data_IF_736811941358
#
_entry.id   IF_736811941358
#
_cell.length_a   1.000
_cell.length_b   1.000
_cell.length_c   1.000
_cell.angle_alpha   90.00
_cell.angle_beta   90.00
_cell.angle_gamma   90.00
#
_symmetry.space_group_name_H-M   'P 1'
#
loop_
_entity.id
_entity.type
_entity.pdbx_description
1 polymer ?
#
# COMPACT_ATOMS: atom_id res chain seq x y z
N UNK A 1 -47.75 -1.18 -17.63
CA UNK A 1 -47.75 -0.82 -15.51
C UNK A 1 -46.54 -0.33 -15.54
N UNK A 2 -46.18 1.01 -15.65
CA UNK A 2 -44.40 0.96 -15.18
C UNK A 2 -44.13 1.66 -13.71
N UNK A 3 -43.81 0.30 -12.98
CA UNK A 3 -43.63 0.83 -11.74
C UNK A 3 -42.41 1.88 -11.11
N UNK A 4 -42.92 2.75 -11.16
CA UNK A 4 -42.04 4.17 -10.79
C UNK A 4 -41.24 3.79 -9.58
N UNK A 5 -40.03 3.22 -9.23
CA UNK A 5 -39.25 3.20 -7.87
C UNK A 5 -39.85 4.24 -6.90
N UNK A 6 -39.89 4.23 -5.96
CA UNK A 6 -39.67 5.49 -5.19
C UNK A 6 -38.55 6.05 -4.69
N UNK A 7 -38.23 7.13 -4.44
CA UNK A 7 -36.65 8.04 -4.34
C UNK A 7 -35.91 7.41 -3.04
N UNK A 8 -36.94 6.10 -1.90
CA UNK A 8 -36.47 5.61 -0.62
C UNK A 8 -35.40 4.13 -1.61
N UNK A 9 -35.90 3.57 -2.33
CA UNK A 9 -35.45 1.79 -3.17
C UNK A 9 -33.84 2.57 -3.59
N UNK A 10 -33.97 3.70 -4.30
CA UNK A 10 -32.57 4.05 -4.70
C UNK A 10 -31.58 4.55 -3.50
N UNK A 11 -31.73 4.66 -2.65
CA UNK A 11 -31.03 5.38 -1.36
C UNK A 11 -30.36 3.77 -0.58
N UNK A 12 -31.33 3.01 -0.69
CA UNK A 12 -31.27 1.68 -0.21
C UNK A 12 -29.88 0.65 -0.99
N UNK A 13 -29.97 1.15 -2.76
CA UNK A 13 -28.39 0.85 -3.05
C UNK A 13 -27.35 1.57 -3.54
N UNK A 14 -27.78 2.83 -2.67
CA UNK A 14 -26.62 3.73 -2.93
C UNK A 14 -25.71 3.77 -1.69
N UNK A 15 -25.69 3.35 -1.00
CA UNK A 15 -24.93 4.23 0.80
C UNK A 15 -24.66 3.27 1.61
N UNK A 16 -23.39 2.70 1.57
CA UNK A 16 -22.60 2.07 2.54
C UNK A 16 -20.94 1.36 1.94
N UNK A 17 -20.08 1.76 1.11
CA UNK A 17 -19.02 1.67 0.99
C UNK A 17 -17.93 2.64 1.72
N UNK A 18 -18.34 3.11 2.95
CA UNK A 18 -17.63 4.53 3.52
C UNK A 18 -17.15 4.10 4.79
N UNK A 19 -16.22 3.11 4.99
CA UNK A 19 -15.19 2.97 6.32
C UNK A 19 -14.11 2.37 5.87
N UNK A 20 -12.68 2.96 5.40
CA UNK A 20 -11.82 2.61 4.92
C UNK A 20 -10.87 3.71 5.37
N UNK A 21 -10.73 3.86 6.78
CA UNK A 21 -9.80 4.50 7.53
C UNK A 21 -9.21 3.86 9.00
N UNK A 22 -8.51 3.08 8.60
CA UNK A 22 -7.94 2.05 9.71
C UNK A 22 -6.22 2.60 9.66
N UNK A 23 -5.76 3.17 10.86
CA UNK A 23 -4.55 3.93 11.03
C UNK A 23 -4.08 2.68 12.08
N UNK A 24 -2.97 1.65 11.04
CA UNK A 24 -1.95 1.22 12.30
C UNK A 24 -0.70 1.80 12.58
N UNK A 25 -0.61 1.74 13.72
CA UNK A 25 1.11 2.11 14.71
C UNK A 25 1.19 1.82 15.28
N UNK A 26 2.94 1.09 14.96
CA UNK A 26 3.68 0.20 15.65
C UNK A 26 5.16 1.20 16.25
N UNK A 27 5.38 0.68 17.57
CA UNK A 27 6.76 1.73 18.07
C UNK A 27 6.92 0.54 19.10
N UNK A 28 8.26 -0.23 18.59
CA UNK A 28 8.94 -1.18 19.18
C UNK A 28 10.34 -0.45 19.84
N UNK A 29 10.80 -0.60 21.11
CA UNK A 29 12.05 -0.32 21.63
C UNK A 29 12.97 -1.67 21.93
N UNK A 30 13.66 -1.98 21.62
CA UNK A 30 14.94 -3.09 22.32
C UNK A 30 15.94 -2.30 22.79
N UNK A 31 16.30 -3.03 23.89
CA UNK A 31 17.46 -2.77 24.76
C UNK A 31 18.18 -3.82 25.31
N UNK A 32 19.50 -4.07 25.50
CA UNK A 32 20.35 -5.07 25.54
C UNK A 32 21.64 -4.47 26.31
N UNK A 33 21.68 -5.04 27.84
CA UNK A 33 22.88 -5.00 28.49
C UNK A 33 23.30 -5.89 28.98
N UNK A 34 24.75 -5.72 28.39
CA UNK A 34 25.56 -6.82 28.36
C UNK A 34 26.22 -6.73 30.09
N UNK A 35 26.42 -7.92 30.63
CA UNK A 35 27.72 -7.84 31.74
C UNK A 35 28.73 -7.14 32.19
N UNK A 36 29.78 -6.85 31.13
CA UNK A 36 30.42 -5.64 30.43
C UNK A 36 30.03 -4.61 29.36
N UNK A 37 30.90 -3.36 29.55
CA UNK A 37 29.92 -2.47 28.25
C UNK A 37 29.80 -2.78 27.23
N UNK A 38 30.55 -3.72 26.95
CA UNK A 38 31.49 -4.42 25.36
C UNK A 38 29.89 -4.85 24.48
N UNK A 39 28.66 -4.85 25.28
CA UNK A 39 27.20 -5.35 24.46
C UNK A 39 26.69 -4.56 25.09
N UNK A 40 26.35 -3.69 25.00
CA UNK A 40 25.18 -2.18 25.10
C UNK A 40 25.15 -1.93 23.77
N UNK A 41 23.39 -2.48 23.20
CA UNK A 41 22.78 -2.19 21.87
C UNK A 41 21.05 -1.96 22.21
N UNK A 42 20.86 -0.61 21.61
CA UNK A 42 19.91 0.50 22.13
C UNK A 42 19.05 0.78 20.16
N UNK A 43 17.39 0.09 20.22
CA UNK A 43 17.31 0.24 18.82
C UNK A 43 15.87 0.40 19.16
N UNK A 44 14.78 1.14 17.88
CA UNK A 44 13.70 1.58 17.82
C UNK A 44 13.40 1.12 16.36
N UNK A 45 12.45 0.70 17.00
CA UNK A 45 11.54 0.25 15.05
C UNK A 45 10.14 0.91 15.16
N UNK A 46 10.16 2.01 14.42
CA UNK A 46 8.60 2.71 14.43
C UNK A 46 8.03 2.08 12.73
N UNK A 47 6.53 1.93 12.86
CA UNK A 47 5.80 1.75 11.78
C UNK A 47 4.54 2.07 11.44
N UNK A 48 4.32 2.54 10.55
CA UNK A 48 2.92 3.43 10.08
C UNK A 48 2.37 2.70 8.78
N UNK A 49 0.89 2.19 9.16
CA UNK A 49 0.20 1.28 7.84
C UNK A 49 -1.00 2.06 7.61
N UNK A 50 -1.37 2.88 6.56
CA UNK A 50 -3.07 3.46 6.95
C UNK A 50 -3.62 3.45 5.72
N UNK A 51 -4.64 3.87 5.47
CA UNK A 51 -5.86 4.68 3.93
C UNK A 51 -5.82 5.69 3.95
N UNK A 52 -5.07 6.42 3.70
CA UNK A 52 -4.90 8.06 3.28
C UNK A 52 -6.34 8.55 2.79
N UNK A 53 -6.77 7.85 2.09
CA UNK A 53 -8.11 7.97 0.95
C UNK A 53 -8.80 6.39 0.71
N UNK A 54 -9.85 6.38 0.06
CA UNK A 54 -10.53 5.32 -0.14
C UNK A 54 -9.94 4.16 -1.72
N UNK A 55 -8.76 4.91 -2.35
CA UNK A 55 -8.00 4.35 -3.35
C UNK A 55 -6.38 4.56 -2.91
N UNK A 56 -5.98 5.05 -1.81
CA UNK A 56 -4.72 5.35 -1.37
C UNK A 56 -4.16 4.54 -0.37
N UNK A 57 -3.38 3.77 0.28
CA UNK A 57 -2.61 3.14 1.35
C UNK A 57 -1.35 3.47 1.13
N UNK A 58 -1.00 3.93 1.93
CA UNK A 58 0.68 4.15 2.36
C UNK A 58 1.04 3.37 3.61
N UNK A 59 2.17 2.65 3.91
CA UNK A 59 3.16 2.26 4.60
C UNK A 59 4.16 2.49 4.82
N UNK A 60 5.02 3.25 5.83
CA UNK A 60 6.05 3.17 5.67
C UNK A 60 6.57 2.51 7.29
N UNK A 61 7.91 2.09 7.23
CA UNK A 61 8.95 1.66 8.81
C UNK A 61 9.92 1.84 8.78
N UNK A 62 10.49 1.91 9.43
CA UNK A 62 12.50 2.54 10.08
C UNK A 62 12.49 1.62 11.76
N UNK A 63 13.89 1.33 11.31
CA UNK A 63 14.72 0.94 12.35
C UNK A 63 15.76 1.84 12.69
N UNK A 64 16.09 2.46 13.64
CA UNK A 64 17.22 3.23 14.11
C UNK A 64 18.03 2.48 15.09
N UNK A 65 19.13 2.74 15.17
CA UNK A 65 20.05 2.19 15.82
C UNK A 65 20.80 3.16 16.88
N UNK A 66 20.05 3.30 18.11
CA UNK A 66 21.09 4.67 19.03
C UNK A 66 22.30 4.10 19.39
N UNK A 67 22.76 2.86 19.76
CA UNK A 67 24.77 2.90 19.69
C UNK A 67 24.90 3.08 18.73
N UNK A 68 24.42 3.11 17.85
CA UNK A 68 25.76 3.35 16.60
C UNK A 68 25.57 4.38 15.43
N UNK A 69 23.92 4.99 16.39
CA UNK A 69 23.72 6.14 15.68
C UNK A 69 23.10 6.30 14.48
N UNK A 70 22.49 5.76 13.96
CA UNK A 70 22.31 5.47 12.68
C UNK A 70 20.97 4.87 12.41
N UNK A 71 20.33 5.03 10.83
CA UNK A 71 19.40 4.25 10.37
C UNK A 71 20.05 3.41 9.85
N UNK A 72 19.08 2.32 10.21
CA UNK A 72 19.49 0.70 9.61
C UNK A 72 18.81 0.46 8.53
N UNK A 73 17.22 0.62 8.57
CA UNK A 73 16.33 0.34 7.86
C UNK A 73 14.98 1.18 7.63
N UNK A 74 14.88 1.87 6.15
CA UNK A 74 13.70 2.43 6.22
C UNK A 74 12.67 1.37 5.12
N UNK A 75 11.52 1.50 4.63
CA UNK A 75 10.60 0.66 3.81
C UNK A 75 9.75 1.75 3.81
N UNK A 76 9.39 2.21 2.58
CA UNK A 76 7.93 2.70 1.85
C UNK A 76 7.48 2.27 0.89
N UNK A 77 6.38 1.84 1.01
CA UNK A 77 4.84 1.42 0.34
C UNK A 77 3.85 2.40 0.10
N UNK A 78 3.51 2.18 -1.20
CA UNK A 78 1.98 2.88 -1.96
C UNK A 78 1.54 2.62 -2.61
N UNK A 79 0.29 2.29 -2.52
CA UNK A 79 -0.62 1.05 -2.80
C UNK A 79 -1.83 2.17 -3.18
N UNK A 80 -2.07 2.60 -4.86
CA UNK A 80 -2.73 3.00 -5.22
C UNK A 80 -4.49 1.63 -6.67
N UNK A 81 -5.14 2.06 -5.87
CA UNK A 81 -6.65 1.13 -7.12
C UNK A 81 -6.85 2.67 -7.74
N UNK A 82 -6.66 2.29 -8.84
CA UNK A 82 -7.07 2.75 -10.36
C UNK A 82 -8.34 2.53 -10.93
N UNK A 83 -9.24 1.49 -10.45
CA UNK A 83 -10.23 0.85 -10.66
C UNK A 83 -10.44 -0.28 -11.60
N UNK A 84 -9.87 -0.21 -12.58
CA UNK A 84 -9.68 -1.56 -13.67
C UNK A 84 -7.91 -1.92 -13.58
N UNK A 85 -7.31 -0.94 -12.55
CA UNK A 85 -6.13 -1.08 -12.46
C UNK A 85 -5.64 -0.76 -10.84
N UNK A 86 -4.57 -1.32 -11.05
CA UNK A 86 -3.23 -1.33 -9.38
C UNK A 86 -1.99 -0.69 -9.53
N UNK A 87 -1.64 0.44 -8.59
CA UNK A 87 -0.50 0.88 -8.70
C UNK A 87 0.03 0.26 -7.28
N UNK A 88 1.19 -0.31 -7.50
CA UNK A 88 2.24 -0.42 -6.11
C UNK A 88 3.80 -0.05 -6.70
N UNK A 89 4.07 0.62 -4.93
CA UNK A 89 5.50 1.45 -5.32
C UNK A 89 5.84 1.10 -4.34
N UNK A 90 6.93 0.54 -3.71
CA UNK A 90 8.32 0.16 -2.51
C UNK A 90 9.30 0.58 -2.34
N UNK A 91 9.81 1.56 -1.89
CA UNK A 91 11.39 1.56 -1.76
C UNK A 91 11.81 1.17 -0.27
N UNK A 92 13.14 0.75 -0.36
CA UNK A 92 13.68 0.32 0.92
C UNK A 92 15.17 0.39 0.66
N UNK A 93 15.18 0.93 1.78
CA UNK A 93 16.90 1.47 2.62
C UNK A 93 17.28 0.58 3.41
N UNK A 94 18.55 -0.58 3.37
CA UNK A 94 19.11 -1.05 4.32
C UNK A 94 20.66 -0.60 3.64
N UNK A 95 21.50 -0.79 5.20
CA UNK A 95 22.88 -0.68 5.24
C UNK A 95 23.55 0.47 4.11
N UNK A 96 22.75 1.06 4.01
CA UNK A 96 23.18 2.68 2.84
C UNK A 96 23.04 2.22 1.22
N UNK A 97 22.22 1.29 1.39
CA UNK A 97 22.08 0.78 -0.18
C UNK A 97 20.94 0.79 -0.22
N UNK A 98 20.19 1.31 -1.44
CA UNK A 98 18.45 1.53 -1.54
C UNK A 98 17.86 0.73 -3.01
N UNK A 99 16.57 0.15 -2.82
CA UNK A 99 15.81 -0.28 -4.26
C UNK A 99 14.72 0.28 -4.20
N UNK A 100 14.08 0.08 -5.46
CA UNK A 100 12.89 1.00 -5.38
C UNK A 100 11.99 -0.14 -6.49
N UNK A 101 10.92 -0.79 -6.33
CA UNK A 101 10.08 -1.37 -7.45
C UNK A 101 8.44 -0.68 -7.61
N UNK A 102 8.51 -1.04 -9.21
CA UNK A 102 7.14 0.13 -9.17
C UNK A 102 6.46 -1.11 -10.15
N UNK A 103 4.60 -1.09 -10.01
CA UNK A 103 4.37 -2.27 -10.56
C UNK A 103 3.07 -1.65 -10.94
N UNK A 104 2.26 -2.34 -12.27
CA UNK A 104 1.02 -1.27 -12.55
C UNK A 104 0.46 -2.95 -12.73
N UNK A 105 -0.70 -3.40 -12.68
CA UNK A 105 -1.52 -4.90 -12.93
C UNK A 105 -2.71 -3.88 -13.18
N UNK A 106 -3.46 -5.12 -13.80
CA UNK A 106 -5.06 -5.17 -14.16
C UNK A 106 -5.66 -5.68 -13.39
N UNK A 107 -6.70 -5.36 -12.80
CA UNK A 107 -7.35 -6.18 -11.35
C UNK A 107 -8.53 -6.46 -12.56
N UNK A 108 -9.21 -6.00 -12.99
CA UNK A 108 -10.36 -6.27 -14.12
C UNK A 108 -10.20 -6.25 -15.13
N UNK A 109 -9.87 -6.62 -16.49
CA UNK A 109 -10.02 -6.48 -17.88
C UNK A 109 -10.92 -5.45 -18.16
N UNK A 110 -11.24 -4.65 -18.50
CA UNK A 110 -12.61 -3.94 -18.83
C UNK A 110 -12.74 -4.51 -20.61
N UNK A 111 -14.02 -4.47 -20.05
CA UNK A 111 -14.94 -5.18 -21.59
C UNK A 111 -13.71 -4.98 -22.96
N UNK A 112 -13.02 -5.88 -23.22
CA UNK A 112 -12.44 -5.49 -24.38
C UNK A 112 -13.18 -6.10 -25.26
N UNK A 113 -14.42 -5.55 -25.84
CA UNK A 113 -15.03 -5.76 -27.55
C UNK A 113 -13.87 -5.69 -28.74
N UNK A 114 -13.61 -6.93 -28.93
CA UNK A 114 -12.46 -7.20 -29.83
C UNK A 114 -13.39 -7.29 -31.03
N UNK A 115 -13.71 -6.37 -31.16
CA UNK A 115 -14.34 -6.65 -32.97
C UNK A 115 -13.27 -7.46 -33.88
N UNK A 116 -14.01 -8.50 -34.73
CA UNK A 116 -12.94 -9.11 -35.64
C UNK A 116 -12.09 -8.41 -36.98
N UNK A 117 -12.25 -7.33 -36.69
CA UNK A 117 -11.46 -6.23 -37.51
C UNK A 117 -10.28 -6.11 -36.77
N UNK A 118 -9.65 -6.09 -35.91
CA UNK A 118 -8.35 -5.85 -35.11
C UNK A 118 -7.28 -7.07 -35.46
N UNK A 119 -7.51 -8.19 -35.87
CA UNK A 119 -6.71 -9.56 -36.06
C UNK A 119 -7.10 -9.82 -37.53
N UNK A 120 -7.29 -8.62 -38.38
CA UNK A 120 -7.35 -9.02 -40.17
C UNK A 120 -5.99 -8.26 -40.75
N UNK A 121 -5.11 -7.70 -39.80
CA UNK A 121 -4.23 -7.13 -40.10
C UNK A 121 -2.94 -7.58 -40.06
N UNK A 122 -2.76 -9.01 -39.09
CA UNK A 122 -1.82 -9.17 -38.58
C UNK A 122 -1.90 -10.97 -39.47
N UNK A 123 -2.56 -10.98 -40.23
CA UNK A 123 -2.70 -12.45 -40.58
C UNK A 123 -2.82 -12.23 -42.25
N UNK A 124 -2.16 -12.44 -42.55
CA UNK A 124 -1.99 -12.33 -44.78
C UNK A 124 -2.81 -13.50 -45.01
#
# INVERSE_FOLDING_TARGET
LQGSLTKEEENLYGTEEKKRKMWRINVTHNFVKGIDELIDSQQLFGGIDTWVTKNWKIGYNTRYDFTEKRLINQSLSIYRDLHCWEAQFSWNSYGGRWKYDFKIKIKKIPEIKVTKGVFGIFIP
#
